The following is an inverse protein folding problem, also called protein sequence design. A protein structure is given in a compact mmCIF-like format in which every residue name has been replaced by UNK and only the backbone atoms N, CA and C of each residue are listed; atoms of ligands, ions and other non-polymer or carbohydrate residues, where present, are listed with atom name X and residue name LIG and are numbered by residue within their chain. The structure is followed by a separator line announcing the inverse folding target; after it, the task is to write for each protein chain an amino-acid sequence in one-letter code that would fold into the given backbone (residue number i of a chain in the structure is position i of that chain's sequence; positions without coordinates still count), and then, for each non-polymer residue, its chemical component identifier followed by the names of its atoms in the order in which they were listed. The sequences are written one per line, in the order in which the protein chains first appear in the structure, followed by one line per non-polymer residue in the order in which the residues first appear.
data_IF_788501201514
#
_entry.id   IF_788501201514
#
_cell.length_a   1.000
_cell.length_b   1.000
_cell.length_c   1.000
_cell.angle_alpha   90.00
_cell.angle_beta   90.00
_cell.angle_gamma   90.00
#
_symmetry.space_group_name_H-M   'P 1'
#
loop_
_entity.id
_entity.type
_entity.pdbx_description
1 polymer ?
#
# COMPACT_ATOMS: atom_id res chain seq x y z
N UNK A 1 -13.51 15.15 -4.63
CA UNK A 1 -15.24 14.92 -3.82
C UNK A 1 -14.91 13.51 -3.31
N UNK A 2 -15.74 14.07 -2.15
CA UNK A 2 -16.13 13.04 -0.67
C UNK A 2 -17.56 13.09 -0.58
N UNK A 3 -18.32 13.03 -2.05
CA UNK A 3 -19.61 13.23 -1.23
C UNK A 3 -20.75 12.59 -0.85
N UNK A 4 -20.39 10.84 -0.74
CA UNK A 4 -20.74 10.39 -0.07
C UNK A 4 -20.79 9.16 0.80
N UNK A 5 -21.53 9.49 2.17
CA UNK A 5 -21.12 8.38 3.49
C UNK A 5 -20.55 7.52 2.76
N UNK A 6 -19.84 6.60 3.53
CA UNK A 6 -19.34 5.58 3.20
C UNK A 6 -20.00 4.35 3.95
N UNK A 7 -20.46 3.08 3.44
CA UNK A 7 -21.49 2.29 4.24
C UNK A 7 -20.59 1.14 4.35
N UNK A 8 -19.12 1.02 4.04
CA UNK A 8 -18.78 -0.17 3.87
C UNK A 8 -17.24 0.46 2.99
N UNK A 9 -16.16 -0.33 3.01
CA UNK A 9 -14.78 0.20 2.85
C UNK A 9 -14.76 0.44 1.73
N UNK A 10 -14.12 1.51 1.15
CA UNK A 10 -13.83 2.07 -0.32
C UNK A 10 -12.11 1.72 -0.74
N UNK A 11 -12.25 0.79 -1.30
CA UNK A 11 -10.77 0.20 -1.79
C UNK A 11 -10.12 0.85 -2.43
N UNK A 12 -8.77 1.42 -2.83
CA UNK A 12 -8.10 2.00 -3.78
C UNK A 12 -7.04 1.39 -4.10
N UNK A 13 -6.58 0.89 -5.31
CA UNK A 13 -5.46 0.28 -5.71
C UNK A 13 -4.35 1.09 -6.56
N UNK A 14 -3.39 0.85 -6.38
CA UNK A 14 -2.50 1.09 -7.36
C UNK A 14 -2.48 0.49 -8.22
N UNK A 15 -2.85 1.21 -9.80
CA UNK A 15 -2.29 0.51 -11.36
C UNK A 15 -1.55 -0.63 -11.54
N UNK A 16 -0.85 -0.79 -10.72
CA UNK A 16 0.44 -1.48 -11.11
C UNK A 16 1.63 -0.49 -11.91
N UNK A 17 2.62 -1.35 -11.83
CA UNK A 17 4.20 0.03 -12.19
C UNK A 17 5.34 -1.36 -12.23
N UNK A 18 6.44 -1.00 -13.22
CA UNK A 18 7.47 -1.78 -13.42
C UNK A 18 8.16 -1.94 -11.85
N UNK A 19 7.99 -1.30 -10.84
CA UNK A 19 8.11 -1.74 -9.44
C UNK A 19 7.12 -2.82 -8.67
N UNK A 20 6.29 -3.15 -9.34
CA UNK A 20 5.51 -3.81 -8.55
C UNK A 20 6.08 -5.32 -7.89
N UNK A 21 6.17 -5.60 -6.99
CA UNK A 21 6.08 -7.04 -6.01
C UNK A 21 5.67 -7.91 -6.36
N UNK A 22 4.05 -7.22 -6.13
CA UNK A 22 2.88 -8.22 -6.26
C UNK A 22 1.79 -8.20 -7.36
N UNK A 23 0.88 -9.13 -7.10
CA UNK A 23 -0.07 -8.99 -8.16
C UNK A 23 -1.12 -8.13 -7.26
N UNK A 24 -1.44 -6.85 -7.33
CA UNK A 24 -2.07 -5.94 -6.64
C UNK A 24 -3.66 -6.13 -6.89
N UNK A 25 -3.49 -6.59 -8.46
CA UNK A 25 -5.04 -7.07 -8.63
C UNK A 25 -5.40 -8.10 -8.04
N UNK A 26 -4.40 -8.99 -7.61
CA UNK A 26 -5.20 -10.48 -6.90
C UNK A 26 -5.28 -9.92 -5.67
N UNK A 27 -4.69 -9.42 -4.90
CA UNK A 27 -4.69 -8.90 -3.78
C UNK A 27 -5.71 -7.65 -3.30
N UNK A 28 -6.21 -6.81 -4.22
CA UNK A 28 -7.19 -6.17 -4.21
C UNK A 28 -8.65 -6.81 -4.17
N UNK A 29 -8.40 -7.93 -5.06
CA UNK A 29 -9.58 -8.93 -4.77
C UNK A 29 -10.28 -9.43 -3.89
N UNK A 30 -8.65 -10.01 -3.11
CA UNK A 30 -9.23 -10.89 -2.22
C UNK A 30 -9.68 -9.46 -0.90
N UNK A 31 -8.75 -8.71 -0.48
CA UNK A 31 -9.34 -7.99 0.05
C UNK A 31 -10.65 -7.06 0.34
N UNK A 32 -11.09 -6.86 -1.42
CA UNK A 32 -12.42 -6.84 -1.36
C UNK A 32 -13.43 -7.76 -1.02
N UNK A 33 -13.41 -8.94 -1.50
CA UNK A 33 -14.07 -10.53 -0.76
C UNK A 33 -14.22 -10.25 0.91
N UNK A 34 -13.00 -10.19 1.40
CA UNK A 34 -12.76 -10.17 3.18
C UNK A 34 -13.36 -9.17 3.54
N UNK A 35 -13.27 -8.13 2.81
CA UNK A 35 -14.43 -6.70 3.51
C UNK A 35 -15.94 -6.50 2.95
N UNK A 36 -16.69 -7.59 2.28
CA UNK A 36 -18.01 -7.42 1.57
C UNK A 36 -19.09 -7.50 3.05
N UNK A 37 -19.02 -8.28 3.63
CA UNK A 37 -19.73 -8.35 4.58
C UNK A 37 -19.55 -7.15 6.20
N UNK A 38 -18.83 -6.39 5.65
CA UNK A 38 -18.30 -5.86 7.64
C UNK A 38 -18.97 -4.61 7.87
N UNK A 39 -19.30 -4.01 6.56
CA UNK A 39 -19.62 -2.02 6.79
C UNK A 39 -19.04 -1.54 7.30
N UNK A 40 -17.72 -1.60 7.57
CA UNK A 40 -16.38 -0.48 7.96
C UNK A 40 -16.35 0.34 7.24
N UNK A 41 -16.80 1.86 7.21
CA UNK A 41 -16.82 3.03 6.36
C UNK A 41 -15.63 3.81 6.08
N UNK A 42 -14.40 3.00 6.44
CA UNK A 42 -12.46 2.92 5.42
C UNK A 42 -12.30 3.60 4.33
N UNK A 43 -11.63 4.34 4.32
CA UNK A 43 -10.78 4.38 2.99
C UNK A 43 -9.48 2.76 3.17
N UNK A 44 -9.50 1.86 2.34
CA UNK A 44 -8.61 0.79 2.27
C UNK A 44 -7.53 1.01 0.81
N UNK A 45 -6.51 1.47 1.66
CA UNK A 45 -5.02 1.49 0.28
C UNK A 45 -4.39 -0.16 -0.02
N UNK A 46 -3.91 -0.28 -1.53
CA UNK A 46 -3.38 -1.36 -1.72
C UNK A 46 -2.43 -0.98 -2.40
N UNK A 47 -0.93 -1.10 -2.40
CA UNK A 47 0.16 -0.58 -3.17
C UNK A 47 1.12 -1.52 -3.55
N UNK A 48 1.80 -1.60 -5.15
CA UNK A 48 2.52 -2.60 -5.26
C UNK A 48 3.69 -2.57 -5.08
N UNK A 49 4.15 -1.74 -4.38
CA UNK A 49 5.62 -1.06 -4.18
C UNK A 49 5.40 -0.17 -3.05
N UNK A 50 6.77 -0.20 -2.08
CA UNK A 50 7.15 0.57 -1.24
C UNK A 50 7.95 1.78 -1.46
N UNK A 51 8.00 2.00 -2.53
CA UNK A 51 8.50 3.29 -2.47
C UNK A 51 8.08 4.69 -3.20
N UNK A 52 6.76 3.92 -3.66
CA UNK A 52 5.40 5.30 -4.03
C UNK A 52 4.34 4.85 -3.45
N UNK A 53 4.03 3.72 -2.97
CA UNK A 53 2.77 3.15 -2.08
C UNK A 53 2.38 3.80 -1.07
N UNK A 54 3.66 4.30 -0.32
CA UNK A 54 3.45 4.79 0.83
C UNK A 54 2.65 6.34 0.97
N UNK A 55 3.32 6.83 -0.15
CA UNK A 55 2.87 8.46 -1.01
C UNK A 55 1.50 8.15 -1.58
N UNK A 56 1.45 7.12 -2.62
CA UNK A 56 -0.34 7.22 -2.89
C UNK A 56 -0.93 6.47 -1.96
N UNK A 57 -0.84 6.33 -0.53
CA UNK A 57 -1.92 5.55 -0.03
C UNK A 57 -1.80 6.54 1.53
N UNK A 58 -1.12 7.65 1.21
CA UNK A 58 -1.02 8.65 2.59
C UNK A 58 -2.42 8.84 3.18
N UNK A 59 -3.24 9.43 1.74
CA UNK A 59 -4.98 10.35 2.75
C UNK A 59 -5.87 8.77 2.88
N UNK A 60 -5.85 7.49 2.67
CA UNK A 60 -6.27 6.41 3.30
C UNK A 60 -6.58 6.27 4.77
N UNK A 61 -6.96 5.66 5.37
CA UNK A 61 -7.60 5.72 6.69
C UNK A 61 -6.07 4.20 7.12
N UNK A 62 -6.26 3.29 6.14
CA UNK A 62 -5.26 2.19 6.41
C UNK A 62 -5.26 1.93 5.06
N UNK A 63 -3.53 1.45 4.65
CA UNK A 63 -3.11 0.76 3.70
C UNK A 63 -1.98 0.10 3.92
N UNK A 64 -2.14 -0.63 2.73
CA UNK A 64 -0.48 -1.70 2.68
C UNK A 64 0.38 -1.31 1.56
N UNK A 65 1.59 -1.42 1.35
CA UNK A 65 2.17 -1.39 0.43
C UNK A 65 3.15 -2.69 0.55
N UNK A 66 3.39 -3.42 -0.99
CA UNK A 66 4.08 -4.06 -0.61
C UNK A 66 5.71 -4.12 -0.96
N UNK A 67 6.72 -4.75 -0.10
CA UNK A 67 8.40 -4.36 -0.12
C UNK A 67 8.61 -5.27 0.69
N UNK A 68 10.17 -6.09 -0.69
CA UNK A 68 11.02 -7.34 0.13
C UNK A 68 10.30 -8.12 0.21
N UNK A 69 8.88 -9.24 -0.07
CA UNK A 69 8.39 -10.31 0.10
C UNK A 69 7.30 -10.00 1.20
N UNK A 70 7.24 -8.52 1.93
CA UNK A 70 6.58 -8.20 3.24
C UNK A 70 5.35 -6.69 2.82
N UNK A 71 4.61 -7.13 3.91
CA UNK A 71 3.49 -6.08 3.58
C UNK A 71 4.15 -4.86 4.57
N UNK A 72 3.98 -3.70 3.93
CA UNK A 72 4.47 -2.64 5.28
C UNK A 72 2.63 -1.99 5.67
N UNK A 73 2.21 -2.53 6.44
CA UNK A 73 0.87 -1.34 6.55
C UNK A 73 1.07 -0.08 7.31
N UNK A 74 0.37 0.71 6.71
CA UNK A 74 0.15 1.70 7.18
C UNK A 74 -1.52 2.43 7.84
N UNK A 75 -1.35 3.64 8.57
CA UNK A 75 -2.43 4.03 9.63
C UNK A 75 -1.91 5.54 9.04
N UNK A 76 -3.03 6.31 8.76
CA UNK A 76 -2.93 7.78 8.26
C UNK A 76 -1.63 8.04 7.92
N UNK A 77 -0.93 7.28 7.17
CA UNK A 77 0.56 7.64 6.48
C UNK A 77 1.28 7.14 7.79
N UNK A 78 1.35 6.72 8.65
CA UNK A 78 2.20 6.48 9.25
C UNK A 78 2.67 4.79 9.40
N UNK A 79 3.87 4.51 9.17
CA UNK A 79 3.89 2.21 9.29
C UNK A 79 3.31 2.46 10.74
N UNK A 80 2.52 1.19 10.78
CA UNK A 80 1.69 0.53 11.89
C UNK A 80 2.28 -0.83 12.14
N UNK A 81 2.72 -1.62 11.03
CA UNK A 81 3.27 -2.79 11.27
C UNK A 81 3.91 -3.44 9.70
N UNK A 82 4.75 -4.43 9.63
CA UNK A 82 5.39 -5.22 8.75
C UNK A 82 5.10 -6.72 8.60
N UNK A 83 4.44 -6.88 8.15
CA UNK A 83 4.02 -8.20 7.99
C UNK A 83 4.15 -9.01 6.82
N UNK A 84 3.81 -10.24 6.95
CA UNK A 84 4.45 -11.48 5.46
C UNK A 84 3.64 -11.13 4.61
N UNK A 85 3.92 -11.40 3.38
CA UNK A 85 3.16 -11.02 1.26
C UNK A 85 1.86 -11.72 1.85
N UNK A 86 1.88 -13.28 2.59
CA UNK A 86 0.97 -13.94 2.57
C UNK A 86 -0.41 -13.85 3.27
N UNK A 87 0.17 -12.43 4.79
CA UNK A 87 -0.60 -12.13 5.65
C UNK A 87 -1.23 -10.73 4.98
N UNK A 88 -0.85 -10.46 4.25
CA UNK A 88 -1.07 -9.07 4.45
C UNK A 88 -2.78 -8.66 4.15
N UNK A 89 -3.70 -9.47 3.17
CA UNK A 89 -5.26 -9.57 3.87
C UNK A 89 -5.51 -9.41 4.53
N UNK A 90 -5.00 -10.40 5.79
CA UNK A 90 -5.57 -10.83 7.13
C UNK A 90 -5.43 -9.57 8.16
N UNK A 91 -4.26 -8.52 7.68
CA UNK A 91 -3.61 -8.00 8.46
C UNK A 91 -4.53 -6.41 8.57
N UNK A 92 -5.15 -6.23 6.88
CA UNK A 92 -5.68 -5.20 6.58
C UNK A 92 -6.87 -5.61 7.42
N UNK A 93 -7.29 -6.40 7.27
CA UNK A 93 -8.81 -7.02 8.17
C UNK A 93 -8.79 -6.68 9.38
N UNK A 94 -7.99 -7.09 10.35
CA UNK A 94 -7.97 -7.20 11.75
C UNK A 94 -7.32 -5.45 11.53
N UNK A 95 -6.54 -5.06 11.10
CA UNK A 95 -6.51 -3.32 11.43
C UNK A 95 -7.99 -2.38 10.96
N UNK A 96 -8.22 -2.84 10.17
CA UNK A 96 -9.47 -2.17 9.36
C UNK A 96 -10.87 -2.26 10.59
N UNK A 97 -10.82 -3.28 11.56
CA UNK A 97 -11.82 -3.73 12.71
C UNK A 97 -11.33 -3.38 14.07
N UNK A 98 -10.28 -2.80 14.25
CA UNK A 98 -9.83 -2.42 15.14
C UNK A 98 -9.78 -1.25 14.97
N UNK A 99 -9.84 -0.53 14.01
CA UNK A 99 -9.44 1.26 13.90
C UNK A 99 -11.49 1.46 13.53
N UNK A 100 -12.17 0.73 13.04
CA UNK A 100 -13.23 0.96 13.60
C UNK A 100 -13.59 0.68 14.61
N UNK A 101 -13.61 0.05 15.46
CA UNK A 101 -14.23 -0.16 17.10
C UNK A 101 -13.16 0.76 17.86
N UNK A 102 -12.05 1.41 18.01
CA UNK A 102 -11.29 1.82 18.70
C UNK A 102 -10.85 3.21 18.15
N UNK A 103 -10.87 3.58 16.94
CA UNK A 103 -10.76 4.28 16.08
C UNK A 103 -8.92 4.78 16.35
N UNK A 104 -8.70 5.43 14.85
CA UNK A 104 -7.13 5.44 14.76
C UNK A 104 -6.07 6.16 15.65
N UNK A 105 -6.10 6.97 16.98
CA UNK A 105 -5.20 7.24 17.71
C UNK A 105 -5.26 5.71 18.60
N UNK A 106 -6.04 5.05 19.09
CA UNK A 106 -5.73 3.80 19.49
C UNK A 106 -5.08 3.13 18.77
N UNK A 107 -4.81 2.80 17.63
CA UNK A 107 -4.40 1.71 16.55
C UNK A 107 -2.66 1.98 16.38
N UNK A 108 -2.95 3.65 16.48
CA UNK A 108 -0.96 4.02 16.82
C UNK A 108 -0.49 3.65 17.76
N UNK A 109 -1.17 4.01 18.68
CA UNK A 109 -0.61 4.15 20.30
C UNK A 109 -0.32 2.51 20.57
N UNK A 110 -1.17 1.19 20.00
CA UNK A 110 -0.76 0.09 20.02
C UNK A 110 0.41 -0.25 19.73
N UNK A 111 1.44 0.38 18.98
CA UNK A 111 2.47 -0.21 18.34
C UNK A 111 3.81 0.81 18.34
N UNK A 112 4.88 0.28 18.41
CA UNK A 112 6.29 1.04 17.54
C UNK A 112 5.84 1.28 16.46
N UNK A 113 5.28 2.44 16.02
CA UNK A 113 5.57 3.26 15.06
C UNK A 113 7.05 3.30 14.47
N UNK A 114 8.21 3.77 15.31
CA UNK A 114 9.23 4.02 15.14
C UNK A 114 10.11 2.63 14.07
N UNK A 115 9.78 1.45 15.40
CA UNK A 115 10.17 0.52 14.55
C UNK A 115 9.99 0.27 12.92
N UNK A 116 8.58 0.32 13.13
CA UNK A 116 7.94 -0.07 11.54
C UNK A 116 8.35 0.73 10.24
N UNK A 117 8.44 1.73 10.66
CA UNK A 117 9.03 3.11 10.00
C UNK A 117 10.65 2.51 9.04
N UNK A 118 11.32 2.25 10.63
CA UNK A 118 12.66 2.01 10.01
C UNK A 118 12.91 0.65 9.09
N UNK A 119 11.85 -0.54 9.37
CA UNK A 119 11.79 -1.68 8.61
C UNK A 119 11.39 -1.64 6.92
N UNK A 120 10.51 -0.31 6.91
CA UNK A 120 10.12 0.32 5.50
C UNK A 120 11.16 0.99 4.97
N UNK A 121 11.79 1.56 5.73
CA UNK A 121 12.78 2.76 4.88
C UNK A 121 14.28 1.99 4.54
N UNK A 122 14.46 0.62 5.18
CA UNK A 122 15.43 -0.02 5.02
C UNK A 122 14.95 -1.06 3.34
N UNK A 123 13.55 -1.51 3.39
CA UNK A 123 13.38 -2.29 2.21
C UNK A 123 13.02 -1.59 1.15
N UNK A 124 12.60 -0.22 1.45
CA UNK A 124 12.40 1.04 0.39
C UNK A 124 13.27 1.34 -0.26
N UNK A 125 15.03 1.67 0.63
CA UNK A 125 16.02 1.45 0.02
C UNK A 125 16.59 0.51 -0.47
N UNK A 126 16.49 -0.79 -0.51
CA UNK A 126 16.66 -2.38 -1.32
C UNK A 126 16.42 -2.23 -2.47
N UNK A 127 14.93 -2.03 -2.30
CA UNK A 127 14.23 -1.85 -3.97
C UNK A 127 14.88 -1.02 -4.57
N UNK A 128 14.84 0.34 -4.38
CA UNK A 128 15.69 1.44 -5.01
C UNK A 128 17.07 0.89 -5.73
N UNK A 129 17.78 0.34 -4.59
CA UNK A 129 19.11 -0.15 -4.87
C UNK A 129 18.86 -1.36 -6.23
N UNK A 130 17.95 -2.48 -5.80
CA UNK A 130 18.10 -3.58 -6.78
C UNK A 130 17.23 -3.11 -8.11
N UNK A 131 16.35 -2.12 -8.48
CA UNK A 131 15.79 -1.63 -9.37
C UNK A 131 15.85 -0.41 -10.37
N UNK A 132 16.86 0.42 -9.30
CA UNK A 132 17.49 1.58 -10.19
C UNK A 132 16.26 2.40 -10.13
N UNK A 133 16.40 3.84 -10.30
CA UNK A 133 15.55 4.78 -10.32
C UNK A 133 14.97 4.84 -11.36
N UNK A 134 15.06 4.27 -12.80
CA UNK A 134 14.24 4.79 -13.93
C UNK A 134 13.39 2.93 -14.20
N UNK A 135 12.55 2.11 -12.97
CA UNK A 135 12.18 0.91 -13.57
C UNK A 135 11.66 0.68 -14.36
N UNK A 136 10.94 1.61 -15.73
CA UNK A 136 10.09 1.34 -16.37
C UNK A 136 10.84 1.85 -17.64
N UNK A 137 12.55 1.90 -17.60
CA UNK A 137 12.99 2.06 -18.97
C UNK A 137 12.28 3.04 -19.58
N UNK A 138 11.94 4.23 -19.33
CA UNK A 138 11.57 5.44 -19.79
C UNK A 138 12.68 6.43 -20.71
N UNK A 139 13.82 6.12 -20.18
CA UNK A 139 14.97 6.94 -20.92
C UNK A 139 15.18 5.67 -22.15
N UNK A 140 15.53 4.86 -22.14
CA UNK A 140 15.75 4.07 -23.31
C UNK A 140 14.67 4.40 -24.42
N UNK A 141 12.79 4.33 -24.37
CA UNK A 141 11.91 4.43 -24.28
C UNK A 141 12.31 5.56 -25.81
N UNK A 142 12.23 6.55 -24.35
CA UNK A 142 12.23 8.02 -25.11
C UNK A 142 13.12 8.45 -26.33
N UNK A 143 14.44 7.82 -25.85
CA UNK A 143 15.31 7.73 -27.08
C UNK A 143 15.13 6.87 -28.77
N UNK A 144 14.44 6.06 -27.94
CA UNK A 144 14.09 4.87 -29.78
C UNK A 144 12.95 5.69 -30.33
N UNK A 145 12.66 7.09 -29.62
CA UNK A 145 10.83 7.80 -29.98
C UNK A 145 11.92 8.86 -30.96
N UNK A 146 12.45 9.43 -30.64
CA UNK A 146 13.80 10.63 -30.92
C UNK A 146 14.13 9.81 -31.99
N UNK A 147 14.81 8.72 -32.39
CA UNK A 147 14.76 7.95 -33.36
C UNK A 147 14.63 7.81 -34.50
N UNK A 148 13.34 7.64 -34.22
CA UNK A 148 12.16 7.26 -34.99
C UNK A 148 11.24 8.65 -35.74
N UNK A 149 11.46 9.73 -35.04
CA UNK A 149 10.47 11.21 -35.48
C UNK A 149 11.82 11.99 -35.95
N UNK A 150 12.82 11.93 -36.54
CA UNK A 150 13.74 12.27 -37.63
C UNK A 150 13.91 11.73 -38.84
#
# INVERSE_FOLDING_TARGET
MGLRERKNVDLIACPSCGRAEIDVVAVAADAMAAFADREIPLQVAVMGCVVNGPGEARDADLGIAAGNRRGHLFVKGRNAAVVAEDEMVDALVEWAEFIHAEGVEAALARVDTEKAAREAERDRERLLAEQGEDANDTSSRIELIRRHTV
#
